data_IF_468398549803
#
_entry.id   IF_468398549803
#
_cell.length_a   1.000
_cell.length_b   1.000
_cell.length_c   1.000
_cell.angle_alpha   90.00
_cell.angle_beta   90.00
_cell.angle_gamma   90.00
#
_symmetry.space_group_name_H-M   'P 1'
#
loop_
_entity.id
_entity.type
_entity.pdbx_description
1 polymer ?
#
# COMPACT_ATOMS: atom_id res chain seq x y z
N UNK A 1 -11.61 18.81 -20.78
CA UNK A 1 -11.10 17.28 -20.70
C UNK A 1 -9.52 17.74 -19.60
N UNK A 2 -10.26 17.61 -18.45
CA UNK A 2 -9.12 17.90 -17.53
C UNK A 2 -8.25 16.03 -17.00
N UNK A 3 -7.01 16.44 -17.70
CA UNK A 3 -5.99 14.69 -16.99
C UNK A 3 -6.39 15.15 -15.49
N UNK A 4 -6.46 13.60 -14.94
CA UNK A 4 -6.14 13.86 -13.53
C UNK A 4 -4.44 12.82 -13.21
N UNK A 5 -3.98 13.69 -12.97
CA UNK A 5 -2.20 13.34 -12.27
C UNK A 5 -2.72 12.84 -11.16
N UNK A 6 -2.09 11.76 -11.09
CA UNK A 6 -2.53 11.23 -10.15
C UNK A 6 -1.00 10.82 -9.42
N UNK A 7 -0.58 11.77 -8.88
CA UNK A 7 0.66 11.72 -8.04
C UNK A 7 0.42 10.42 -6.44
N UNK A 8 1.71 9.23 -7.24
CA UNK A 8 2.07 8.85 -6.11
C UNK A 8 2.76 8.95 -4.61
N UNK A 9 1.53 9.51 -3.73
CA UNK A 9 1.92 10.05 -2.98
C UNK A 9 2.00 8.88 -1.51
N UNK A 10 3.32 8.50 -0.80
CA UNK A 10 3.53 7.33 0.39
C UNK A 10 2.34 7.77 1.10
N UNK A 11 1.48 7.63 1.91
CA UNK A 11 0.91 8.03 2.74
C UNK A 11 1.68 7.39 4.32
N UNK A 12 2.33 8.44 5.08
CA UNK A 12 3.02 8.05 6.36
C UNK A 12 1.57 8.01 7.19
N UNK A 13 1.18 7.57 7.78
CA UNK A 13 0.12 7.38 8.38
C UNK A 13 0.76 7.17 10.62
N UNK A 14 1.01 8.57 10.86
CA UNK A 14 0.94 8.62 12.53
C UNK A 14 -0.06 8.36 13.09
N UNK A 15 0.03 7.17 13.40
CA UNK A 15 -0.80 6.54 14.71
C UNK A 15 -0.44 7.53 15.63
N UNK A 16 -1.18 7.96 16.40
CA UNK A 16 -1.00 8.63 17.76
C UNK A 16 -1.91 7.49 18.50
N UNK A 17 -0.94 6.50 19.13
CA UNK A 17 -0.96 5.28 20.09
C UNK A 17 -1.85 6.51 21.36
N UNK A 18 -3.14 6.56 21.36
CA UNK A 18 -3.75 7.76 22.78
C UNK A 18 -3.69 6.69 23.80
N UNK A 19 -2.42 6.52 24.03
CA UNK A 19 -2.44 6.11 25.74
C UNK A 19 -1.08 5.53 26.07
N UNK A 20 -0.33 6.44 26.63
CA UNK A 20 0.82 6.24 27.34
C UNK A 20 1.76 4.94 27.26
N UNK A 21 2.59 4.95 26.41
CA UNK A 21 3.66 4.14 26.00
C UNK A 21 4.36 4.61 24.79
N UNK A 22 5.88 4.11 25.09
CA UNK A 22 6.52 4.82 24.07
C UNK A 22 6.22 5.09 22.60
N UNK A 23 6.25 5.73 21.95
CA UNK A 23 5.49 6.36 20.37
C UNK A 23 5.89 5.46 19.56
N UNK A 24 5.41 4.05 19.33
CA UNK A 24 5.60 3.49 17.82
C UNK A 24 5.16 3.93 17.02
N UNK A 25 6.03 3.78 15.73
CA UNK A 25 5.24 4.20 14.66
C UNK A 25 5.20 3.51 13.37
N UNK A 26 4.42 3.04 12.98
CA UNK A 26 3.69 2.20 11.78
C UNK A 26 4.18 2.58 9.89
N UNK A 27 4.61 1.61 9.41
CA UNK A 27 4.49 2.12 7.94
C UNK A 27 3.64 1.06 7.33
N UNK A 28 2.17 1.81 6.82
CA UNK A 28 1.61 0.84 5.85
C UNK A 28 1.95 0.90 4.65
N UNK A 29 1.07 0.12 3.75
CA UNK A 29 1.10 0.13 2.05
C UNK A 29 0.70 1.29 1.57
N UNK A 30 0.77 2.49 0.38
CA UNK A 30 0.36 3.81 0.09
C UNK A 30 -1.26 3.29 -0.39
N UNK A 31 -1.90 2.53 -0.83
CA UNK A 31 -3.14 2.22 -1.10
C UNK A 31 -4.27 1.76 0.10
N UNK A 32 -3.68 2.21 1.41
CA UNK A 32 -4.42 2.05 2.43
C UNK A 32 -4.47 2.95 3.27
N UNK A 33 -5.74 4.20 3.36
CA UNK A 33 -5.81 5.13 3.95
C UNK A 33 -6.27 4.36 5.59
N UNK A 34 -5.87 3.44 6.17
CA UNK A 34 -6.45 3.16 7.49
C UNK A 34 -6.73 3.96 8.74
N UNK A 35 -7.76 4.78 8.36
CA UNK A 35 -8.42 5.56 9.93
C UNK A 35 -8.16 3.97 10.88
N UNK A 36 -7.43 3.72 11.77
CA UNK A 36 -8.16 3.22 12.87
C UNK A 36 -9.40 3.66 13.71
N UNK A 37 -10.25 2.50 13.48
CA UNK A 37 -11.49 2.79 13.95
C UNK A 37 -11.63 3.38 15.49
N UNK A 38 -11.88 4.65 14.79
CA UNK A 38 -11.79 5.64 16.13
C UNK A 38 -12.50 5.44 17.23
N UNK A 39 -12.54 4.96 18.52
CA UNK A 39 -13.43 4.79 19.39
C UNK A 39 -14.61 5.90 19.78
N UNK A 40 -13.69 7.06 20.05
CA UNK A 40 -14.80 8.52 19.66
C UNK A 40 -15.98 8.35 18.94
N UNK A 41 -16.20 7.83 17.76
CA UNK A 41 -17.52 7.82 16.59
C UNK A 41 -18.25 6.14 16.62
N UNK A 42 -18.80 5.77 17.90
CA UNK A 42 -19.60 5.47 18.16
C UNK A 42 -20.79 5.63 17.40
N UNK A 43 -21.10 6.80 16.61
CA UNK A 43 -22.10 7.73 16.10
C UNK A 43 -23.78 6.94 16.03
N UNK A 44 -23.87 5.41 15.73
CA UNK A 44 -24.71 4.49 15.59
C UNK A 44 -24.70 4.21 13.79
N UNK A 45 -23.37 4.47 13.90
CA UNK A 45 -23.03 4.33 12.22
C UNK A 45 -21.90 3.01 11.95
N UNK A 46 -22.23 2.13 10.63
CA UNK A 46 -21.11 1.52 10.52
C UNK A 46 -19.87 2.25 9.94
N UNK A 47 -19.14 1.84 9.95
CA UNK A 47 -17.91 2.45 9.53
C UNK A 47 -17.81 2.24 8.10
N UNK A 48 -18.33 3.33 7.61
CA UNK A 48 -18.09 3.81 6.12
C UNK A 48 -17.18 4.60 5.53
N UNK A 49 -16.63 4.38 4.60
CA UNK A 49 -15.39 5.00 3.74
C UNK A 49 -14.48 3.44 3.24
N UNK A 50 -15.08 2.04 3.32
CA UNK A 50 -14.72 0.95 2.40
C UNK A 50 -13.27 0.45 3.35
N UNK A 51 -13.41 0.71 4.92
CA UNK A 51 -12.72 -0.19 6.03
C UNK A 51 -13.04 -1.69 5.63
N UNK A 52 -14.21 -1.78 6.18
CA UNK A 52 -15.13 -3.01 6.12
C UNK A 52 -15.15 -3.81 4.77
N UNK A 53 -14.41 -3.28 3.49
CA UNK A 53 -14.40 -3.85 1.93
C UNK A 53 -13.43 -4.73 1.95
N UNK A 54 -11.72 -3.98 3.20
CA UNK A 54 -10.80 -3.81 2.74
C UNK A 54 -9.89 -4.65 3.58
N UNK A 55 -10.33 -4.30 5.32
CA UNK A 55 -9.85 -4.95 6.03
C UNK A 55 -9.66 -6.33 6.41
N UNK A 56 -11.00 -6.82 6.02
CA UNK A 56 -10.88 -8.53 6.51
C UNK A 56 -10.06 -9.23 5.44
N UNK A 57 -9.97 -8.78 4.07
CA UNK A 57 -9.26 -9.32 2.82
C UNK A 57 -7.09 -8.60 3.17
N UNK A 58 -7.42 -7.52 4.39
CA UNK A 58 -6.09 -7.11 4.61
C UNK A 58 -5.38 -7.68 5.42
N UNK A 59 -6.34 -8.59 6.71
CA UNK A 59 -5.89 -9.08 7.71
C UNK A 59 -5.57 -10.40 7.67
N UNK A 60 -6.57 -10.95 6.68
CA UNK A 60 -6.52 -12.90 6.57
C UNK A 60 -7.04 -13.67 7.39
N UNK A 61 -7.78 -12.59 8.56
CA UNK A 61 -8.47 -12.78 9.89
C UNK A 61 -9.88 -12.77 9.97
N UNK A 62 -10.76 -13.38 9.24
CA UNK A 62 -12.09 -12.78 9.43
C UNK A 62 -13.09 -12.60 10.70
N UNK A 63 -12.00 -13.76 11.47
CA UNK A 63 -13.07 -13.56 13.07
C UNK A 63 -12.74 -13.06 13.55
N UNK A 64 -10.78 -12.57 13.60
CA UNK A 64 -10.76 -10.93 14.26
C UNK A 64 -10.85 -9.67 13.88
N UNK A 65 -10.92 -10.08 12.81
CA UNK A 65 -11.80 -8.30 11.79
C UNK A 65 -12.86 -8.32 12.81
N UNK A 66 -13.81 -9.49 12.30
CA UNK A 66 -15.30 -9.00 13.06
C UNK A 66 -15.39 -8.36 14.55
N UNK A 67 -13.84 -9.21 15.72
CA UNK A 67 -14.09 -8.83 16.86
C UNK A 67 -13.76 -6.82 16.78
N UNK A 68 -12.62 -7.29 15.73
CA UNK A 68 -12.21 -5.33 15.75
C UNK A 68 -13.28 -4.45 15.59
N UNK A 69 -13.99 -5.22 14.33
CA UNK A 69 -15.40 -3.94 13.98
C UNK A 69 -16.35 -3.93 15.18
N UNK A 70 -16.71 -4.95 16.03
CA UNK A 70 -17.84 -4.92 16.90
C UNK A 70 -17.30 -4.03 18.09
N UNK A 71 -16.36 -4.35 18.49
CA UNK A 71 -15.77 -3.83 19.72
C UNK A 71 -15.29 -2.40 19.67
N UNK A 72 -14.84 -1.94 18.50
CA UNK A 72 -14.19 -0.90 18.25
C UNK A 72 -12.99 -0.08 18.86
N UNK A 73 -12.30 -1.36 20.00
CA UNK A 73 -11.15 -1.27 20.18
C UNK A 73 -9.80 -1.40 19.52
N UNK A 74 -9.07 -0.75 20.17
CA UNK A 74 -7.82 -0.02 19.59
C UNK A 74 -6.75 -1.15 19.15
N UNK A 75 -5.98 -1.41 18.43
CA UNK A 75 -4.71 -2.28 18.80
C UNK A 75 -3.26 -1.61 18.26
N UNK A 76 -2.32 -1.85 19.15
CA UNK A 76 -0.59 -1.64 18.98
C UNK A 76 -0.29 -1.74 18.05
N UNK A 77 1.26 -1.33 17.75
CA UNK A 77 1.59 -1.27 16.12
C UNK A 77 2.57 -2.98 16.20
N UNK A 78 2.33 -3.75 17.53
CA UNK A 78 2.96 -4.61 17.25
C UNK A 78 1.53 -5.83 17.02
N UNK A 79 0.65 -5.95 17.44
CA UNK A 79 -0.93 -6.20 16.95
C UNK A 79 -1.21 -6.27 15.17
N UNK A 80 -1.06 -4.96 15.35
CA UNK A 80 -0.94 -3.89 13.69
C UNK A 80 0.03 -4.81 12.54
N UNK A 81 1.21 -5.08 13.18
CA UNK A 81 2.53 -6.07 12.22
C UNK A 81 1.75 -7.66 12.21
N UNK A 82 1.48 -8.21 13.65
CA UNK A 82 0.82 -9.46 13.21
C UNK A 82 -0.45 -9.75 12.40
N UNK A 83 -0.95 -8.98 12.52
CA UNK A 83 -2.25 -9.39 11.31
C UNK A 83 -1.98 -8.64 10.56
N UNK A 84 -0.88 -8.42 9.98
CA UNK A 84 -0.33 -7.63 8.49
C UNK A 84 -0.67 -6.59 8.31
N UNK A 85 -1.27 -5.78 8.75
CA UNK A 85 -2.02 -4.26 8.60
C UNK A 85 -0.78 -3.27 8.26
N UNK A 86 0.60 -3.42 9.53
CA UNK A 86 1.31 -2.84 8.64
C UNK A 86 2.32 -3.59 7.98
N UNK A 87 3.24 -3.36 7.31
CA UNK A 87 4.97 -3.85 6.72
C UNK A 87 5.90 -4.38 7.43
N UNK A 88 5.83 -3.03 8.64
CA UNK A 88 7.23 -2.37 9.27
C UNK A 88 6.73 -1.62 10.42
N UNK A 89 7.56 -2.01 11.32
CA UNK A 89 7.49 -1.66 13.05
C UNK A 89 8.81 -1.53 13.44
N UNK A 90 8.82 -0.03 13.85
CA UNK A 90 10.02 0.47 14.53
C UNK A 90 10.20 1.39 15.71
N UNK A 91 11.41 0.89 16.70
CA UNK A 91 11.07 1.09 18.06
C UNK A 91 11.79 2.64 18.10
N UNK A 92 12.18 3.04 17.46
CA UNK A 92 12.93 4.82 17.01
C UNK A 92 12.66 5.77 16.87
N UNK A 93 11.21 5.62 17.31
CA UNK A 93 10.11 6.55 16.78
C UNK A 93 9.69 6.98 15.65
N UNK A 94 9.13 8.12 15.47
CA UNK A 94 8.62 8.73 14.18
C UNK A 94 9.72 9.16 13.06
N UNK A 95 11.03 9.66 13.66
CA UNK A 95 11.86 9.83 12.31
C UNK A 95 12.37 9.15 12.02
N UNK A 96 12.67 8.16 12.42
CA UNK A 96 12.87 6.61 12.15
C UNK A 96 12.19 5.98 11.04
N UNK A 97 10.89 5.66 11.26
CA UNK A 97 9.73 5.52 10.12
C UNK A 97 9.98 6.36 9.04
N UNK A 98 9.54 7.57 9.46
CA UNK A 98 9.55 8.62 7.99
C UNK A 98 11.30 8.00 6.81
N UNK A 99 12.19 8.06 7.44
CA UNK A 99 13.34 7.57 6.69
C UNK A 99 13.21 6.16 6.42
N UNK A 100 12.90 5.18 6.89
CA UNK A 100 12.73 3.78 6.23
C UNK A 100 11.45 4.13 5.15
N UNK A 101 10.33 4.50 5.13
CA UNK A 101 9.56 5.52 4.15
C UNK A 101 10.23 5.67 2.92
N UNK A 102 11.02 6.84 3.20
CA UNK A 102 11.46 7.25 2.37
C UNK A 102 12.85 6.30 1.81
N UNK A 103 13.71 5.81 2.10
CA UNK A 103 14.39 4.95 1.57
C UNK A 103 13.74 4.02 0.63
N UNK A 104 12.43 3.25 0.90
CA UNK A 104 12.08 2.61 0.17
C UNK A 104 11.22 3.11 -1.16
N UNK A 105 10.72 4.38 -0.42
CA UNK A 105 10.41 5.50 -1.83
C UNK A 105 11.14 5.21 -3.13
N UNK A 106 12.50 5.69 -2.39
CA UNK A 106 13.83 6.13 -3.52
C UNK A 106 13.92 4.71 -4.36
N UNK A 107 13.95 3.36 -3.10
CA UNK A 107 13.83 2.20 -3.87
C UNK A 107 13.06 2.14 -5.13
N UNK A 108 11.84 2.08 -4.69
CA UNK A 108 10.56 1.95 -5.72
C UNK A 108 10.59 3.03 -7.10
N UNK A 109 11.60 4.35 -6.19
CA UNK A 109 11.26 5.20 -7.68
C UNK A 109 12.66 4.45 -8.90
N UNK A 110 13.40 3.97 -8.08
CA UNK A 110 14.46 3.25 -9.18
C UNK A 110 14.20 2.83 -9.87
N UNK A 111 12.88 1.93 -9.73
CA UNK A 111 12.13 1.27 -11.01
C UNK A 111 11.76 1.91 -11.98
N UNK A 112 11.24 1.02 -13.25
CA UNK A 112 10.79 1.42 -14.28
C UNK A 112 9.30 2.11 -13.90
N UNK A 113 8.65 3.22 -14.07
CA UNK A 113 7.59 4.07 -13.76
C UNK A 113 6.38 3.44 -14.11
N UNK A 114 6.51 2.67 -15.18
CA UNK A 114 5.88 1.69 -15.83
C UNK A 114 5.29 0.41 -15.22
N UNK A 115 6.16 0.15 -14.62
CA UNK A 115 6.23 -1.32 -14.39
C UNK A 115 5.90 -1.35 -12.96
N UNK A 116 6.23 -0.01 -12.35
CA UNK A 116 5.72 -0.12 -10.62
C UNK A 116 3.92 -0.22 -10.70
N UNK A 117 3.61 0.99 -11.98
CA UNK A 117 2.07 1.63 -12.03
C UNK A 117 1.59 0.20 -12.47
N UNK A 118 2.07 -0.57 -13.69
CA UNK A 118 1.38 -1.54 -13.90
C UNK A 118 1.14 -3.03 -12.70
N UNK A 119 2.08 -2.92 -12.23
CA UNK A 119 2.16 -4.02 -11.07
C UNK A 119 0.76 -4.02 -9.91
N UNK A 120 0.96 -2.42 -9.57
CA UNK A 120 -0.18 -1.87 -8.63
C UNK A 120 -1.21 -1.68 -9.21
N UNK A 121 -1.95 -1.55 -10.91
CA UNK A 121 -2.83 -1.79 -11.11
C UNK A 121 -3.35 -3.22 -11.06
N UNK A 122 -2.42 -4.16 -11.62
CA UNK A 122 -2.54 -6.07 -11.46
C UNK A 122 -3.00 -6.10 -10.08
N UNK A 123 -2.22 -5.57 -9.23
CA UNK A 123 -2.81 -6.33 -7.99
C UNK A 123 -4.09 -5.64 -7.48
N UNK A 124 -3.60 -4.39 -7.43
CA UNK A 124 -5.95 -3.83 -7.24
C UNK A 124 -7.00 -4.64 -8.03
N UNK A 125 -6.84 -5.05 -9.38
CA UNK A 125 -7.81 -5.64 -9.92
C UNK A 125 -7.77 -7.25 -9.82
N UNK A 126 -6.47 -8.01 -9.37
CA UNK A 126 -6.36 -9.46 -8.40
C UNK A 126 -7.10 -9.48 -7.29
N UNK A 127 -7.49 -8.11 -6.60
CA UNK A 127 -8.08 -8.32 -5.05
C UNK A 127 -9.46 -8.51 -4.97
N UNK A 128 -10.23 -8.24 -6.21
CA UNK A 128 -11.86 -8.26 -6.23
C UNK A 128 -12.24 -9.22 -7.49
N UNK A 129 -10.97 -10.25 -8.12
CA UNK A 129 -11.84 -11.16 -9.31
C UNK A 129 -10.78 -12.43 -9.38
N UNK A 130 -11.57 -13.37 -10.39
CA UNK A 130 -11.13 -14.28 -9.73
C UNK A 130 -10.00 -14.42 -11.19
N UNK A 131 -9.09 -15.84 -10.61
CA UNK A 131 -7.57 -15.64 -11.01
C UNK A 131 -7.85 -15.73 -12.20
N UNK A 132 -8.65 -16.25 -13.43
CA UNK A 132 -8.55 -16.50 -14.48
C UNK A 132 -9.11 -14.91 -15.69
N UNK A 133 -10.41 -14.08 -14.76
CA UNK A 133 -10.53 -12.65 -14.59
C UNK A 133 -8.84 -11.79 -14.63
N UNK A 134 -8.41 -12.17 -13.41
CA UNK A 134 -7.15 -11.54 -13.43
C UNK A 134 -5.67 -11.76 -14.27
N UNK A 135 -5.51 -13.24 -14.79
CA UNK A 135 -4.72 -13.56 -15.68
C UNK A 135 -5.30 -12.59 -17.67
N UNK A 136 -6.50 -12.95 -17.27
CA UNK A 136 -6.73 -12.15 -18.90
C UNK A 136 -6.32 -10.61 -18.74
N UNK A 137 -6.79 -9.70 -17.41
CA UNK A 137 -6.65 -8.51 -17.27
C UNK A 137 -5.13 -8.43 -17.65
N UNK A 138 -4.18 -9.26 -16.81
CA UNK A 138 -2.75 -8.97 -16.97
C UNK A 138 -1.97 -8.96 -18.36
N UNK A 139 -2.96 -10.10 -19.03
CA UNK A 139 -2.30 -10.19 -20.85
C UNK A 139 -2.37 -8.95 -21.30
N UNK A 140 -4.02 -8.50 -21.24
CA UNK A 140 -4.15 -7.21 -21.99
C UNK A 140 -3.48 -5.97 -21.20
N UNK A 141 -3.39 -5.59 -20.34
CA UNK A 141 -2.04 -4.75 -19.83
C UNK A 141 -1.07 -4.68 -19.96
N UNK A 142 -0.48 -5.88 -20.16
CA UNK A 142 0.79 -5.80 -20.06
C UNK A 142 1.19 -6.19 -21.78
N UNK A 143 0.15 -5.97 -22.70
CA UNK A 143 0.48 -6.40 -24.04
C UNK A 143 0.18 -4.65 -24.40
N UNK A 144 -0.56 -3.52 -23.64
CA UNK A 144 -0.59 -2.22 -23.77
C UNK A 144 0.75 -1.89 -23.11
N UNK A 145 1.30 -1.96 -22.63
CA UNK A 145 2.89 -2.11 -21.51
C UNK A 145 3.97 -1.91 -22.88
N UNK A 146 3.99 -3.50 -23.62
CA UNK A 146 4.53 -3.36 -24.67
C UNK A 146 5.24 -2.48 -25.44
N UNK A 147 4.48 -1.34 -25.81
CA UNK A 147 4.33 -0.53 -26.58
C UNK A 147 4.70 0.62 -25.87
N UNK A 148 5.34 0.69 -24.29
CA UNK A 148 6.54 1.77 -23.79
C UNK A 148 7.84 1.53 -23.95
N UNK A 149 7.96 3.01 -23.68
CA UNK A 149 10.11 3.56 -23.78
C UNK A 149 10.71 2.38 -22.96
N UNK A 150 9.83 2.14 -21.52
CA UNK A 150 10.73 1.19 -20.69
C UNK A 150 11.63 -0.17 -20.71
N UNK A 151 11.16 -0.92 -21.79
CA UNK A 151 11.35 -1.91 -22.49
C UNK A 151 12.92 -2.17 -22.87
N UNK A 152 12.65 -1.34 -24.25
CA UNK A 152 14.22 -1.23 -25.01
C UNK A 152 14.86 -0.67 -23.92
N UNK A 153 14.28 0.50 -23.10
CA UNK A 153 15.86 1.25 -21.94
C UNK A 153 16.02 0.35 -21.58
N UNK A 154 15.43 -1.18 -20.84
CA UNK A 154 15.33 -1.89 -19.42
C UNK A 154 16.80 -3.11 -20.18
N UNK A 155 16.32 -3.00 -21.66
CA UNK A 155 16.68 -4.26 -22.24
C UNK A 155 18.38 -3.58 -22.29
N UNK A 156 18.49 -2.68 -23.15
CA UNK A 156 19.71 -1.81 -23.63
C UNK A 156 20.43 -1.98 -22.35
N UNK A 157 20.01 -1.26 -21.34
CA UNK A 157 20.59 -1.29 -19.57
C UNK A 157 21.17 -2.69 -19.38
N UNK A 158 20.42 -3.67 -19.56
CA UNK A 158 20.81 -4.99 -18.99
C UNK A 158 22.09 -5.28 -19.99
N UNK A 159 22.23 -5.55 -20.96
CA UNK A 159 23.27 -5.82 -22.44
C UNK A 159 24.17 -4.69 -22.15
N UNK A 160 24.09 -3.79 -21.86
CA UNK A 160 25.45 -2.34 -21.46
C UNK A 160 25.66 -3.01 -20.21
N UNK A 161 25.32 -3.70 -19.44
CA UNK A 161 25.65 -3.66 -17.45
C UNK A 161 25.28 -2.57 -16.78
N UNK A 162 24.51 -1.68 -17.27
CA UNK A 162 24.60 -0.70 -16.45
C UNK A 162 23.08 -0.45 -15.86
N UNK A 163 23.07 0.66 -15.13
CA UNK A 163 21.40 0.83 -14.66
C UNK A 163 20.68 1.37 -15.23
N UNK A 164 19.25 1.22 -15.87
CA UNK A 164 18.26 1.98 -16.74
C UNK A 164 18.01 3.31 -16.08
N UNK A 165 17.98 3.81 -16.87
CA UNK A 165 17.78 5.52 -16.72
C UNK A 165 16.00 5.66 -17.24
N UNK A 166 15.24 5.67 -16.91
CA UNK A 166 13.75 5.39 -16.84
C UNK A 166 13.20 6.84 -17.07
N UNK A 167 12.37 7.47 -18.09
CA UNK A 167 11.72 9.30 -17.79
C UNK A 167 10.74 8.90 -16.85
N UNK A 168 10.69 10.27 -16.35
CA UNK A 168 9.83 10.25 -15.48
C UNK A 168 8.65 10.82 -15.76
N UNK A 169 7.68 9.95 -15.70
CA UNK A 169 6.27 10.45 -16.10
C UNK A 169 6.05 11.82 -15.56
#
# INVERSE_FOLDING_TARGET
MRQVTGSMTSSIKTGKALNSGPSRTLLASPSFEAEAVDPGECIGLAADIGTLQRFPKTVGNDSLARELAYSARTFDAREALAIGFASKVTEQGQTAVVAAALSLAKDIASKSPIAVQSTKAILLHARDHPVDAGLAFTAAWNAAMLQTEDIPIATQAVMAKQKPAFSKL
#
